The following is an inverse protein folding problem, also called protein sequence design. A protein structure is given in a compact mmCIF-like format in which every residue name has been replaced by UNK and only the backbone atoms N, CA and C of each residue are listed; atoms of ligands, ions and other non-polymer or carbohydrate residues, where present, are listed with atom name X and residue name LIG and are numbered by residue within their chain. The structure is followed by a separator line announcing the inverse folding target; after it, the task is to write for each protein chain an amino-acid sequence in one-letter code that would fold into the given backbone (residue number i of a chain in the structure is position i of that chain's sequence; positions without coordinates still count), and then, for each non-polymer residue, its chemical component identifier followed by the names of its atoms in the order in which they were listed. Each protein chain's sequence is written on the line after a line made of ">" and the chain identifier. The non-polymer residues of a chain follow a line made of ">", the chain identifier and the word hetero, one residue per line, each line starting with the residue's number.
data_IF_247361175171
#
_entry.id   IF_247361175171
#
_cell.length_a   1.000
_cell.length_b   1.000
_cell.length_c   1.000
_cell.angle_alpha   90.00
_cell.angle_beta   90.00
_cell.angle_gamma   90.00
#
_symmetry.space_group_name_H-M   'P 1'
#
loop_
_entity.id
_entity.type
_entity.pdbx_description
1 polymer ?
#
# COMPACT_ATOMS: atom_id res chain seq x y z
N UNK A 1 -4.71 12.46 -13.01
CA UNK A 1 -4.07 11.75 -12.27
C UNK A 1 -4.04 11.96 -10.74
N UNK A 2 -3.95 11.08 -9.38
CA UNK A 2 -3.95 11.44 -8.48
C UNK A 2 -3.46 12.57 -7.95
N UNK A 3 -2.18 12.35 -8.30
CA UNK A 3 -0.96 13.70 -7.81
C UNK A 3 -0.52 14.35 -9.20
N UNK A 4 -0.33 15.52 -8.65
CA UNK A 4 -0.25 16.21 -10.33
C UNK A 4 1.23 16.84 -9.78
N UNK A 5 2.35 16.25 -9.83
CA UNK A 5 4.31 16.38 -9.85
C UNK A 5 4.31 16.97 -11.12
N UNK A 6 5.74 18.00 -11.15
CA UNK A 6 6.28 18.54 -11.82
C UNK A 6 6.60 17.63 -13.29
N UNK A 7 6.91 16.17 -13.02
CA UNK A 7 7.17 15.49 -14.26
C UNK A 7 5.74 15.22 -15.14
N UNK A 8 4.66 14.87 -14.04
CA UNK A 8 3.27 14.86 -14.94
C UNK A 8 2.89 16.00 -15.87
N UNK A 9 3.15 17.22 -15.04
CA UNK A 9 3.49 18.97 -16.05
C UNK A 9 3.94 18.70 -16.92
N UNK A 10 4.74 18.76 -16.86
CA UNK A 10 5.62 18.70 -17.76
C UNK A 10 5.33 17.34 -19.46
N UNK A 11 4.90 16.10 -19.26
CA UNK A 11 4.28 15.32 -19.88
C UNK A 11 3.31 16.14 -19.98
N UNK A 12 1.87 16.65 -20.12
CA UNK A 12 1.02 16.93 -20.13
C UNK A 12 1.02 18.17 -21.19
N UNK A 13 2.05 19.35 -20.51
CA UNK A 13 2.54 20.23 -21.88
C UNK A 13 2.93 19.89 -23.11
N UNK A 14 3.66 18.33 -23.37
CA UNK A 14 4.04 17.81 -24.16
C UNK A 14 2.70 17.36 -25.14
N UNK A 15 1.99 16.87 -24.75
CA UNK A 15 0.60 16.57 -25.32
C UNK A 15 -0.43 16.67 -25.50
N UNK A 16 -0.82 18.06 -24.85
CA UNK A 16 -1.82 18.99 -24.68
C UNK A 16 -1.63 20.22 -25.51
N UNK A 17 -2.41 20.75 -26.49
CA UNK A 17 -2.57 21.81 -27.50
C UNK A 17 -2.52 22.86 -26.29
N UNK A 18 -2.01 23.85 -26.15
CA UNK A 18 -2.03 25.21 -25.43
C UNK A 18 -3.34 26.05 -25.86
N UNK A 19 -4.22 26.46 -25.29
CA UNK A 19 -5.48 26.83 -25.13
C UNK A 19 -6.39 26.43 -24.84
N UNK A 20 -6.57 24.92 -25.33
CA UNK A 20 -7.89 23.96 -25.67
C UNK A 20 -7.55 23.05 -24.08
N UNK A 21 -7.15 23.59 -23.39
CA UNK A 21 -7.06 22.78 -22.05
C UNK A 21 -8.06 22.93 -20.65
N UNK A 22 -8.20 22.09 -20.21
CA UNK A 22 -9.47 22.60 -18.67
C UNK A 22 -8.86 22.12 -17.89
N UNK A 23 -7.92 21.87 -16.57
CA UNK A 23 -7.98 21.57 -15.53
C UNK A 23 -8.60 21.00 -14.48
N UNK A 24 -9.12 20.25 -14.24
CA UNK A 24 -10.30 19.48 -13.43
C UNK A 24 -9.55 18.76 -12.35
N UNK A 25 -9.62 19.90 -11.16
CA UNK A 25 -9.51 18.86 -9.60
C UNK A 25 -10.01 18.92 -8.77
N UNK A 26 -10.81 17.81 -7.97
CA UNK A 26 -11.89 17.40 -7.54
C UNK A 26 -11.23 16.88 -6.26
N UNK A 27 -11.32 17.81 -4.89
CA UNK A 27 -10.86 17.77 -4.10
C UNK A 27 -9.80 18.93 -3.47
N UNK A 28 -8.93 19.19 -2.19
CA UNK A 28 -7.66 20.15 -1.99
C UNK A 28 -7.10 20.01 -3.03
N UNK A 29 -6.33 20.78 -3.74
CA UNK A 29 -5.32 21.06 -4.70
C UNK A 29 -4.19 21.85 -4.07
N UNK A 30 -3.93 21.91 -2.53
CA UNK A 30 -3.01 21.73 -2.24
C UNK A 30 -1.46 21.20 -2.14
N UNK A 31 -0.92 21.62 -2.76
CA UNK A 31 0.88 21.17 -3.62
C UNK A 31 1.51 20.20 -2.09
N UNK A 32 1.20 20.51 -1.01
CA UNK A 32 1.35 19.21 -0.04
C UNK A 32 0.93 18.25 0.04
N UNK A 33 1.65 17.31 0.36
CA UNK A 33 1.56 16.01 0.16
C UNK A 33 0.91 15.50 1.90
N UNK A 34 -0.09 16.05 2.05
CA UNK A 34 -1.12 16.04 3.64
C UNK A 34 -1.53 14.55 3.50
N UNK A 35 -0.36 13.83 4.13
CA UNK A 35 -1.05 12.48 4.73
C UNK A 35 -2.56 12.59 4.62
N UNK A 36 -3.63 11.57 3.94
CA UNK A 36 -4.93 11.44 3.68
C UNK A 36 -5.78 11.40 5.13
N UNK A 37 -6.41 12.30 5.79
CA UNK A 37 -7.09 12.34 7.19
C UNK A 37 -7.97 11.22 7.37
N UNK A 38 -8.34 10.23 6.53
CA UNK A 38 -9.59 9.12 6.45
C UNK A 38 -8.55 8.05 6.86
N UNK A 39 -7.24 8.24 6.65
CA UNK A 39 -6.12 6.87 7.79
C UNK A 39 -5.64 7.03 8.82
N UNK A 40 -5.73 6.51 9.75
CA UNK A 40 -5.28 6.58 10.86
C UNK A 40 -3.90 5.77 10.85
N UNK A 41 -2.98 6.42 11.66
CA UNK A 41 -1.63 5.83 11.65
C UNK A 41 -0.84 5.50 12.89
N UNK A 42 -0.39 4.50 13.09
CA UNK A 42 0.36 4.17 14.43
C UNK A 42 1.29 3.52 14.24
N UNK A 43 2.35 4.37 15.02
CA UNK A 43 3.42 3.52 15.20
C UNK A 43 4.47 3.15 16.32
N UNK A 44 4.53 1.59 15.93
CA UNK A 44 5.28 0.96 17.20
C UNK A 44 6.72 0.59 17.23
N UNK A 45 7.52 0.83 18.17
CA UNK A 45 8.56 0.70 18.33
C UNK A 45 9.28 -0.69 18.63
N UNK A 46 9.60 -1.41 18.07
CA UNK A 46 10.01 -2.84 18.03
C UNK A 46 11.28 -3.39 17.88
N UNK A 47 11.67 -4.57 18.79
CA UNK A 47 12.87 -4.84 17.72
C UNK A 47 12.62 -5.77 16.87
N UNK A 48 14.03 -6.72 15.80
CA UNK A 48 13.35 -7.49 14.83
C UNK A 48 12.42 -8.79 15.01
N UNK A 49 13.31 -9.04 16.14
CA UNK A 49 12.65 -10.29 16.88
C UNK A 49 11.07 -9.99 17.75
N UNK A 50 10.54 -8.78 18.02
CA UNK A 50 9.24 -8.50 18.48
C UNK A 50 8.43 -8.39 17.53
N UNK A 51 8.57 -8.14 15.73
CA UNK A 51 7.91 -7.59 15.16
C UNK A 51 6.83 -9.00 15.02
N UNK A 52 7.11 -10.49 14.84
CA UNK A 52 5.99 -11.37 14.62
C UNK A 52 5.05 -11.55 15.59
N UNK A 53 5.51 -11.16 16.72
CA UNK A 53 4.26 -11.24 18.09
C UNK A 53 3.89 -9.98 18.08
N UNK A 54 3.88 -8.80 17.23
CA UNK A 54 3.69 -7.91 17.18
C UNK A 54 2.57 -7.76 16.40
N UNK A 55 2.89 -8.42 14.93
CA UNK A 55 1.76 -8.61 13.85
C UNK A 55 0.35 -9.08 14.36
N UNK A 56 0.83 -10.50 15.10
CA UNK A 56 -0.11 -11.46 15.65
C UNK A 56 -0.93 -10.81 16.28
N UNK A 57 -0.76 -10.16 17.52
CA UNK A 57 -1.33 -8.87 18.18
C UNK A 57 -2.50 -8.34 17.31
N UNK A 58 -1.94 -7.16 16.52
CA UNK A 58 -2.73 -6.58 15.62
C UNK A 58 -3.49 -7.17 14.72
N UNK A 59 -3.45 -8.44 14.10
CA UNK A 59 -4.49 -9.11 13.62
C UNK A 59 -5.93 -9.84 14.23
N UNK A 60 -5.40 -10.59 15.31
CA UNK A 60 -5.90 -10.69 16.95
C UNK A 60 -7.07 -9.73 17.14
N UNK A 61 -6.99 -8.43 16.98
CA UNK A 61 -7.62 -7.52 17.23
C UNK A 61 -8.51 -6.73 16.12
N UNK A 62 -8.24 -7.40 15.18
CA UNK A 62 -9.08 -7.11 13.94
C UNK A 62 -10.33 -7.78 13.92
N UNK A 63 -11.56 -7.41 13.26
CA UNK A 63 -12.58 -8.04 12.99
C UNK A 63 -12.42 -8.92 12.22
N UNK A 64 -13.41 -10.65 12.26
CA UNK A 64 -12.85 -11.54 11.56
C UNK A 64 -13.30 -11.15 9.91
N UNK A 65 -13.86 -10.61 9.38
CA UNK A 65 -14.13 -9.89 7.77
C UNK A 65 -13.29 -9.02 7.59
N UNK A 66 -12.04 -8.48 7.91
CA UNK A 66 -10.86 -7.56 7.85
C UNK A 66 -10.07 -8.17 6.97
N UNK A 67 -9.84 -6.93 5.91
CA UNK A 67 -9.04 -7.80 4.26
C UNK A 67 -7.53 -6.37 5.38
N UNK A 68 -6.39 -7.07 5.04
CA UNK A 68 -5.41 -6.58 5.22
C UNK A 68 -4.14 -6.92 4.17
N UNK A 69 -3.53 -5.49 3.68
CA UNK A 69 -2.23 -5.80 3.19
C UNK A 69 -0.83 -5.30 4.21
N UNK A 70 0.08 -6.70 4.22
CA UNK A 70 1.07 -6.13 5.01
C UNK A 70 2.54 -6.14 4.38
N UNK A 71 3.19 -4.97 4.04
CA UNK A 71 4.14 -5.01 3.53
C UNK A 71 5.83 -5.72 4.29
N UNK A 72 6.20 -5.75 3.36
CA UNK A 72 7.61 -6.82 3.92
C UNK A 72 9.28 -6.21 2.83
N UNK A 73 10.52 -5.81 3.53
CA UNK A 73 10.97 -5.68 2.46
C UNK A 73 11.73 -6.55 1.39
N UNK A 74 11.42 -7.69 1.88
CA UNK A 74 12.26 -8.74 1.11
C UNK A 74 11.12 -9.85 0.36
N UNK A 75 11.72 -10.27 -0.72
CA UNK A 75 10.55 -11.30 -0.88
C UNK A 75 10.36 -12.36 -0.41
N UNK A 76 11.38 -13.20 0.43
CA UNK A 76 11.56 -13.98 1.42
C UNK A 76 10.98 -13.74 2.97
N UNK A 77 10.74 -12.89 3.05
CA UNK A 77 10.33 -12.39 4.55
C UNK A 77 8.67 -12.74 3.83
N UNK A 78 7.81 -11.92 2.95
CA UNK A 78 6.55 -12.11 2.07
C UNK A 78 6.07 -13.59 2.10
N UNK A 79 6.95 -14.27 2.01
CA UNK A 79 6.81 -15.76 1.63
C UNK A 79 6.82 -16.49 2.84
N UNK A 80 7.93 -16.06 3.65
CA UNK A 80 7.33 -16.58 5.41
C UNK A 80 6.32 -16.35 5.79
N UNK A 81 5.55 -14.98 5.78
CA UNK A 81 4.64 -14.69 6.54
C UNK A 81 3.42 -14.82 5.73
N UNK A 82 3.53 -14.71 4.59
CA UNK A 82 2.13 -15.61 3.91
C UNK A 82 2.16 -17.45 4.47
N UNK A 83 2.98 -18.07 4.57
CA UNK A 83 3.15 -19.47 4.93
C UNK A 83 2.40 -19.43 6.73
N UNK A 84 2.96 -18.39 7.41
CA UNK A 84 3.00 -18.90 8.38
C UNK A 84 1.32 -18.35 8.64
N UNK A 85 0.67 -17.39 8.44
CA UNK A 85 -0.68 -16.98 8.08
C UNK A 85 -1.25 -17.81 7.83
N UNK A 86 -1.25 -18.81 6.80
CA UNK A 86 -1.81 -20.05 6.30
C UNK A 86 -1.58 -20.85 7.17
N UNK A 87 -0.81 -21.46 7.67
CA UNK A 87 -0.92 -22.72 9.01
C UNK A 87 -1.28 -22.11 9.76
N UNK A 88 -1.77 -20.42 10.18
CA UNK A 88 -2.47 -20.44 11.35
C UNK A 88 -4.46 -20.13 10.89
N UNK A 89 -4.33 -20.78 9.71
CA UNK A 89 -5.49 -20.67 8.84
C UNK A 89 -6.25 -19.14 8.48
N UNK A 90 -5.70 -18.68 8.45
CA UNK A 90 -5.51 -16.67 8.04
C UNK A 90 -5.76 -17.55 6.44
N UNK A 91 -7.31 -16.97 5.41
CA UNK A 91 -6.50 -17.03 3.89
C UNK A 91 -5.55 -15.92 3.29
N UNK A 92 -4.68 -16.42 2.92
CA UNK A 92 -3.25 -15.26 2.95
C UNK A 92 -2.25 -15.51 1.48
N UNK A 93 -2.02 -14.82 0.40
CA UNK A 93 -1.73 -14.63 -0.63
C UNK A 93 -0.70 -14.04 -0.58
N UNK A 94 0.35 -14.25 -0.87
CA UNK A 94 2.01 -13.93 -1.36
C UNK A 94 1.82 -12.39 -2.50
N UNK A 95 2.42 -11.74 -2.70
CA UNK A 95 2.62 -10.81 -3.85
C UNK A 95 3.82 -10.14 -3.85
N UNK A 96 4.63 -10.68 -5.14
CA UNK A 96 6.13 -10.12 -5.43
C UNK A 96 6.59 -10.72 -6.76
N UNK A 97 7.53 -9.96 -7.35
CA UNK A 97 8.02 -10.18 -8.54
C UNK A 97 8.36 -11.42 -9.25
N UNK A 98 8.63 -11.90 -8.17
CA UNK A 98 8.92 -13.71 -8.45
C UNK A 98 7.67 -14.85 -8.46
N UNK A 99 6.40 -14.55 -7.78
CA UNK A 99 5.18 -15.02 -8.21
C UNK A 99 4.78 -15.11 -9.61
N UNK A 100 4.22 -16.15 -10.12
CA UNK A 100 3.29 -15.74 -11.35
C UNK A 100 2.53 -15.30 -11.32
N UNK A 101 1.67 -14.46 -12.52
CA UNK A 101 0.20 -13.80 -12.32
C UNK A 101 -1.07 -14.84 -11.84
N UNK A 102 -0.64 -15.81 -12.25
CA UNK A 102 -1.83 -17.01 -11.50
C UNK A 102 -1.73 -16.74 -10.07
N UNK A 103 -0.28 -17.02 -9.48
CA UNK A 103 -0.30 -16.95 -8.43
C UNK A 103 -0.44 -15.73 -7.16
N UNK A 104 -0.97 -14.60 -7.69
CA UNK A 104 -1.48 -13.35 -7.51
C UNK A 104 -2.82 -12.64 -7.82
N UNK A 105 -3.29 -13.75 -8.88
CA UNK A 105 -4.92 -13.26 -8.84
C UNK A 105 -6.08 -14.59 -8.17
#
# INVERSE_FOLDING_TARGET
>A
TATWPKAVRRLAAAYLREGDTVHLSVGAVDDELEANKAISQEFHQVTDDEKDAKLWGIIQALPPQARMVVFANTKRRVDYLAKALWDEGLGTCAIHGDRTQTERD
#
